data_IF_871480811526
#
_entry.id   IF_871480811526
#
_cell.length_a   1.000
_cell.length_b   1.000
_cell.length_c   1.000
_cell.angle_alpha   90.00
_cell.angle_beta   90.00
_cell.angle_gamma   90.00
#
_symmetry.space_group_name_H-M   'P 1'
#
loop_
_entity.id
_entity.type
_entity.pdbx_description
1 polymer ?
#
# COMPACT_ATOMS: atom_id res chain seq x y z
N UNK A 1 -15.19 -7.25 28.42
CA UNK A 1 -13.62 -7.35 28.17
C UNK A 1 -13.61 -8.75 27.37
N UNK A 2 -13.90 -9.48 26.29
CA UNK A 2 -13.92 -10.63 26.04
C UNK A 2 -13.61 -10.89 24.82
N UNK A 3 -14.40 -9.60 23.64
CA UNK A 3 -14.08 -9.88 22.49
C UNK A 3 -12.68 -9.59 21.42
N UNK A 4 -12.12 -9.43 22.25
CA UNK A 4 -10.18 -9.36 22.14
C UNK A 4 -10.01 -10.44 21.89
N UNK A 5 -10.13 -12.08 22.89
CA UNK A 5 -9.38 -13.19 22.66
C UNK A 5 -10.47 -14.14 21.53
N UNK A 6 -11.53 -13.73 21.65
CA UNK A 6 -12.09 -14.59 20.80
C UNK A 6 -12.02 -14.24 19.10
N UNK A 7 -11.64 -12.87 19.02
CA UNK A 7 -11.27 -12.56 17.71
C UNK A 7 -10.13 -13.11 17.19
N UNK A 8 -8.64 -13.29 18.48
CA UNK A 8 -7.31 -13.43 17.91
C UNK A 8 -7.42 -15.13 17.73
N UNK A 9 -7.85 -15.97 18.33
CA UNK A 9 -8.97 -17.15 18.41
C UNK A 9 -9.24 -18.02 16.86
N UNK A 10 -9.86 -16.90 16.57
CA UNK A 10 -10.31 -16.78 15.14
C UNK A 10 -9.83 -16.99 13.91
N UNK A 11 -8.29 -16.01 14.38
CA UNK A 11 -7.20 -14.91 13.47
C UNK A 11 -6.44 -16.58 13.26
N UNK A 12 -6.25 -17.23 14.34
CA UNK A 12 -5.22 -18.95 14.40
C UNK A 12 -5.69 -19.55 12.96
N UNK A 13 -6.95 -19.59 12.81
CA UNK A 13 -7.65 -20.86 12.39
C UNK A 13 -7.43 -20.31 10.32
N UNK A 14 -7.13 -19.22 10.67
CA UNK A 14 -6.47 -18.72 9.01
C UNK A 14 -4.94 -18.55 8.83
N UNK A 15 -4.08 -19.29 9.59
CA UNK A 15 -2.87 -18.54 9.76
C UNK A 15 -2.16 -19.75 8.64
N UNK A 16 -2.41 -21.21 8.23
CA UNK A 16 -1.76 -21.87 7.82
C UNK A 16 -2.68 -21.25 5.92
N UNK A 17 -3.40 -20.51 6.23
CA UNK A 17 -4.00 -20.21 4.40
C UNK A 17 -3.07 -18.91 4.17
N UNK A 18 -2.86 -17.93 4.90
CA UNK A 18 -1.89 -16.44 5.12
C UNK A 18 -0.54 -17.30 4.99
N UNK A 19 -0.18 -18.10 5.65
CA UNK A 19 1.14 -18.42 5.69
C UNK A 19 1.36 -19.61 4.20
N UNK A 20 0.75 -19.83 3.25
CA UNK A 20 0.52 -20.35 2.22
C UNK A 20 0.16 -19.07 0.84
N UNK A 21 -0.26 -18.58 1.16
CA UNK A 21 -0.07 -17.20 0.53
C UNK A 21 1.30 -16.15 -0.03
N UNK A 22 1.33 -16.44 1.86
CA UNK A 22 2.94 -15.36 1.34
C UNK A 22 4.07 -15.93 1.21
N UNK A 23 4.03 -17.53 0.90
CA UNK A 23 5.37 -18.10 0.34
C UNK A 23 5.84 -17.77 -0.47
N UNK A 24 4.98 -16.82 -2.07
CA UNK A 24 5.49 -16.17 -2.97
C UNK A 24 4.98 -14.80 -2.81
N UNK A 25 5.52 -14.06 -1.49
CA UNK A 25 5.50 -12.70 -1.59
C UNK A 25 6.82 -11.98 -0.76
N UNK A 26 7.40 -11.26 -1.33
CA UNK A 26 8.48 -10.64 -0.74
C UNK A 26 7.90 -9.41 0.04
N UNK A 27 8.57 -8.63 1.21
CA UNK A 27 8.28 -7.87 2.19
C UNK A 27 9.60 -6.94 2.33
N UNK A 28 8.94 -5.71 1.73
CA UNK A 28 10.16 -5.08 2.07
C UNK A 28 9.92 -3.48 3.06
N UNK A 29 10.77 -2.71 3.30
CA UNK A 29 10.57 -1.78 3.66
C UNK A 29 11.56 -0.70 3.48
N UNK A 30 11.21 -0.10 2.28
CA UNK A 30 11.95 1.00 1.57
C UNK A 30 10.75 1.85 0.71
N UNK A 31 11.42 3.24 0.99
CA UNK A 31 10.90 4.14 0.68
C UNK A 31 9.85 3.50 -1.50
N UNK A 32 8.35 4.08 -1.46
CA UNK A 32 7.96 3.46 -2.43
C UNK A 32 8.48 3.50 -3.39
N UNK A 33 8.95 4.81 -4.27
CA UNK A 33 9.90 5.49 -5.33
C UNK A 33 10.89 4.17 -6.21
N UNK A 34 11.79 3.75 -4.44
CA UNK A 34 12.50 2.93 -4.65
C UNK A 34 12.15 1.75 -5.07
N UNK A 35 10.88 1.16 -4.52
CA UNK A 35 10.36 -0.77 -4.95
C UNK A 35 9.81 -0.17 -6.03
N UNK A 36 9.26 0.92 -6.52
CA UNK A 36 8.29 1.25 -7.48
C UNK A 36 9.45 1.15 -9.26
N UNK A 37 10.62 1.46 -9.17
CA UNK A 37 11.68 1.66 -10.23
C UNK A 37 12.15 0.87 -9.99
N UNK A 38 13.01 -0.06 -8.74
CA UNK A 38 13.36 -1.56 -9.18
C UNK A 38 12.11 -2.43 -10.00
N UNK A 39 11.25 -2.50 -10.11
CA UNK A 39 10.04 -3.53 -10.53
C UNK A 39 9.20 -3.15 -11.54
N UNK A 40 10.18 -1.93 -12.01
CA UNK A 40 9.33 -1.31 -13.53
C UNK A 40 9.83 -2.27 -14.66
N UNK A 41 8.86 -3.11 -14.76
CA UNK A 41 8.66 -3.75 -15.75
C UNK A 41 7.21 -3.69 -17.19
N UNK A 42 7.32 -4.19 -18.15
CA UNK A 42 6.59 -4.47 -18.89
C UNK A 42 5.03 -4.99 -17.78
N UNK A 43 5.71 -6.26 -17.42
CA UNK A 43 4.78 -7.29 -16.88
C UNK A 43 4.71 -7.10 -15.32
N UNK A 44 4.74 -5.87 -14.62
CA UNK A 44 4.22 -5.49 -13.51
C UNK A 44 3.54 -4.97 -13.39
N UNK A 45 2.52 -4.86 -12.30
CA UNK A 45 0.91 -4.50 -12.23
C UNK A 45 1.41 -4.07 -10.81
N UNK A 46 1.58 -2.32 -10.73
CA UNK A 46 1.52 -1.77 -9.47
C UNK A 46 -0.27 -1.59 -8.76
N UNK A 47 0.00 -1.88 -7.68
CA UNK A 47 -1.33 -1.05 -7.03
C UNK A 47 -0.88 -0.46 -6.05
N UNK A 48 -1.23 0.60 -6.21
CA UNK A 48 -0.84 1.75 -4.54
C UNK A 48 -1.80 2.03 -4.20
N UNK A 49 -2.13 2.37 -2.82
CA UNK A 49 -2.73 3.02 -2.11
C UNK A 49 -2.23 3.85 -0.73
N UNK A 50 -1.70 4.89 -1.49
CA UNK A 50 -0.98 5.59 -0.56
C UNK A 50 -2.00 6.60 0.62
N UNK A 51 -1.00 7.19 1.89
CA UNK A 51 -2.20 8.16 2.45
C UNK A 51 -2.35 9.21 1.59
N UNK A 52 -3.73 9.24 1.34
CA UNK A 52 -4.34 10.29 0.55
C UNK A 52 -4.34 11.75 0.88
N UNK A 53 -4.33 12.72 -0.02
CA UNK A 53 -3.49 14.27 0.09
C UNK A 53 -5.13 14.83 0.77
N UNK A 54 -4.32 15.89 1.98
CA UNK A 54 -4.75 16.44 2.80
C UNK A 54 -6.28 17.17 2.75
N UNK A 55 -6.44 17.65 1.37
CA UNK A 55 -7.34 18.28 0.52
C UNK A 55 -8.33 17.48 0.42
N UNK A 56 -8.10 16.28 0.14
CA UNK A 56 -9.20 15.26 -0.28
C UNK A 56 -9.99 14.61 0.98
N UNK A 57 -9.49 14.77 2.28
CA UNK A 57 -9.82 13.97 3.53
C UNK A 57 -10.63 15.33 4.52
N UNK A 58 -11.78 14.82 4.97
CA UNK A 58 -12.24 15.37 6.50
C UNK A 58 -11.60 15.87 7.60
N UNK A 59 -10.37 14.46 7.78
CA UNK A 59 -9.43 14.10 9.20
C UNK A 59 -8.17 15.08 8.71
N UNK A 60 -7.18 15.27 8.85
CA UNK A 60 -5.82 15.49 9.20
C UNK A 60 -5.04 14.77 9.68
N UNK A 61 -5.86 13.70 10.58
CA UNK A 61 -4.86 12.84 11.33
C UNK A 61 -5.07 11.46 11.16
N UNK A 62 -5.34 11.25 9.70
CA UNK A 62 -5.90 9.53 9.26
C UNK A 62 -4.92 8.48 9.01
N UNK A 63 -3.57 8.79 9.12
CA UNK A 63 -2.52 8.64 8.71
C UNK A 63 -1.22 8.95 9.81
N UNK A 64 -0.71 7.92 10.41
CA UNK A 64 0.55 7.96 11.49
C UNK A 64 1.51 8.38 10.70
N UNK A 65 1.86 8.33 9.38
CA UNK A 65 2.80 9.50 8.53
C UNK A 65 2.04 9.51 7.21
N UNK A 66 2.25 11.08 7.04
CA UNK A 66 1.66 11.33 5.67
C UNK A 66 2.70 11.39 4.96
N UNK A 67 2.05 12.06 3.22
CA UNK A 67 2.60 12.58 2.57
C UNK A 67 2.16 13.97 2.39
N UNK A 68 3.09 14.59 1.92
CA UNK A 68 3.24 16.20 1.35
C UNK A 68 2.49 16.11 0.05
N UNK A 69 1.97 17.24 -0.46
CA UNK A 69 0.91 17.93 -1.73
C UNK A 69 2.48 17.01 -2.56
N UNK A 70 3.21 17.94 -2.62
CA UNK A 70 5.36 17.30 -3.29
C UNK A 70 4.95 16.11 -3.52
N UNK A 71 5.36 15.47 -2.51
CA UNK A 71 5.43 14.04 -2.37
C UNK A 71 4.17 13.13 -3.34
N UNK A 72 3.16 13.77 -2.95
CA UNK A 72 1.77 13.33 -4.11
C UNK A 72 2.39 13.41 -5.45
N UNK A 73 2.36 14.71 -5.56
CA UNK A 73 3.06 14.71 -7.19
C UNK A 73 4.10 14.09 -7.85
N UNK A 74 5.49 13.91 -6.72
CA UNK A 74 6.77 12.77 -7.21
C UNK A 74 6.17 11.30 -7.65
N UNK A 75 5.18 11.14 -6.78
CA UNK A 75 4.47 9.52 -7.21
C UNK A 75 3.69 9.62 -8.24
N UNK A 76 3.02 10.38 -8.36
CA UNK A 76 2.22 10.85 -9.86
C UNK A 76 2.77 10.65 -11.14
N UNK A 77 3.69 11.97 -11.10
CA UNK A 77 5.15 11.71 -11.62
C UNK A 77 5.36 10.54 -12.53
N UNK A 78 6.39 9.66 -11.36
CA UNK A 78 6.52 8.20 -11.42
C UNK A 78 5.67 7.42 -11.22
N UNK A 79 4.46 7.23 -11.73
CA UNK A 79 3.56 6.50 -11.74
C UNK A 79 3.13 6.35 -13.42
N UNK A 80 3.10 7.99 -13.77
CA UNK A 80 3.04 8.06 -14.88
C UNK A 80 4.21 7.72 -16.30
N UNK A 81 5.01 7.56 -15.79
CA UNK A 81 6.50 7.14 -16.76
C UNK A 81 6.71 5.18 -16.28
N UNK A 82 6.13 4.58 -15.72
CA UNK A 82 6.29 3.35 -15.87
C UNK A 82 6.03 2.62 -16.61
N UNK A 83 6.80 1.82 -17.08
CA UNK A 83 6.17 0.69 -18.65
C UNK A 83 5.16 -0.45 -17.62
N UNK A 84 5.00 -0.78 -16.63
CA UNK A 84 3.80 -1.71 -16.73
C UNK A 84 2.43 -0.95 -16.51
N UNK A 85 1.90 -1.38 -15.68
CA UNK A 85 0.59 -0.96 -15.48
C UNK A 85 -0.16 -0.63 -13.82
N UNK A 86 -0.81 0.83 -13.49
CA UNK A 86 -0.97 1.44 -12.37
C UNK A 86 -2.37 1.08 -12.24
N UNK A 87 -2.80 0.84 -10.63
CA UNK A 87 -3.80 1.62 -10.41
C UNK A 87 -3.77 1.58 -9.08
N UNK A 88 -4.10 3.11 -9.44
CA UNK A 88 -4.24 3.77 -7.80
C UNK A 88 -5.85 4.07 -6.80
N UNK A 89 -5.66 4.08 -5.91
CA UNK A 89 -6.47 4.45 -4.87
C UNK A 89 -6.72 5.44 -4.40
N UNK A 90 -7.50 6.59 -4.10
CA UNK A 90 -7.71 7.86 -4.11
C UNK A 90 -8.69 8.55 -3.62
N UNK A 91 -9.60 9.37 -2.98
CA UNK A 91 -10.46 9.87 -3.23
C UNK A 91 -10.98 11.13 -4.20
N UNK A 92 -12.12 11.51 -4.72
CA UNK A 92 -12.58 12.47 -5.57
C UNK A 92 -12.21 13.94 -5.30
#
# INVERSE_FOLDING_TARGET
MAGAVSRWLGSVEALPEIAQRLLRVQFEHAPALEVINRYNSPETLFYCDPPYPHGARGDSNAYAHELTDEQHRELAEVLHHVEGKVALSSYH
#
